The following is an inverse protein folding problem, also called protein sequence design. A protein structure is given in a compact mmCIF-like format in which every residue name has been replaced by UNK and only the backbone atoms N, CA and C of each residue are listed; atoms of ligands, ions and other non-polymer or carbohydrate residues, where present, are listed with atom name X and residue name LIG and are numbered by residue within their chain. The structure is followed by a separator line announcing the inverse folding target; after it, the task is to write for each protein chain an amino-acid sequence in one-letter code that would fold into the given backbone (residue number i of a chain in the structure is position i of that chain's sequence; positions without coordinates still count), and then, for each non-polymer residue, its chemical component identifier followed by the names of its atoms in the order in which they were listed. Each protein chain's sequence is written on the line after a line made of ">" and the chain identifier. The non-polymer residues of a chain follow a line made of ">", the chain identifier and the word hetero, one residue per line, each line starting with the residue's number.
data_IF_526067017365
#
_entry.id   IF_526067017365
#
_cell.length_a   1.000
_cell.length_b   1.000
_cell.length_c   1.000
_cell.angle_alpha   90.00
_cell.angle_beta   90.00
_cell.angle_gamma   90.00
#
_symmetry.space_group_name_H-M   'P 1'
#
loop_
_entity.id
_entity.type
_entity.pdbx_description
1 polymer ?
#
# COMPACT_ATOMS: atom_id res chain seq x y z
N UNK A 1 7.49 14.96 9.46
CA UNK A 1 7.12 16.14 8.48
C UNK A 1 8.16 15.81 7.06
N UNK A 2 9.36 15.56 6.76
CA UNK A 2 10.04 15.26 5.41
C UNK A 2 9.08 14.48 4.89
N UNK A 3 9.11 13.08 5.66
CA UNK A 3 8.09 11.87 4.36
C UNK A 3 7.12 12.37 3.94
N UNK A 4 6.31 12.98 4.60
CA UNK A 4 4.99 13.70 3.70
C UNK A 4 4.88 14.59 2.77
N UNK A 5 6.36 15.45 2.66
CA UNK A 5 6.09 16.31 1.14
C UNK A 5 6.91 14.95 0.28
N UNK A 6 8.14 14.42 0.63
CA UNK A 6 8.69 13.28 -0.37
C UNK A 6 7.36 12.48 -1.23
N UNK A 7 6.11 12.50 -0.34
CA UNK A 7 5.00 11.35 -0.60
C UNK A 7 4.43 12.12 -1.91
N UNK A 8 4.34 13.22 -1.46
CA UNK A 8 3.49 14.10 -2.59
C UNK A 8 4.31 14.67 -4.14
N UNK A 9 5.49 14.61 -3.58
CA UNK A 9 6.60 14.90 -4.94
C UNK A 9 6.92 13.43 -5.84
N UNK A 10 6.84 12.15 -5.10
CA UNK A 10 7.34 10.62 -5.58
C UNK A 10 5.90 10.59 -6.07
N UNK A 11 4.74 10.96 -5.97
CA UNK A 11 3.47 10.77 -6.76
C UNK A 11 2.92 11.60 -7.41
N UNK A 12 3.39 13.02 -7.88
CA UNK A 12 3.60 13.08 -9.02
C UNK A 12 4.37 13.04 -10.16
N UNK A 13 5.91 12.10 -9.96
CA UNK A 13 6.34 11.65 -10.68
C UNK A 13 6.32 10.25 -11.12
N UNK A 14 5.65 9.58 -10.51
CA UNK A 14 5.03 8.43 -10.25
C UNK A 14 4.29 7.84 -11.90
N UNK A 15 4.70 7.31 -12.67
CA UNK A 15 3.83 6.90 -14.04
C UNK A 15 3.93 5.24 -14.09
N UNK A 16 2.76 4.49 -14.39
CA UNK A 16 2.37 3.26 -15.09
C UNK A 16 3.91 2.64 -15.54
N UNK A 17 4.76 3.00 -15.58
CA UNK A 17 5.67 2.19 -16.44
C UNK A 17 7.01 2.17 -15.61
N UNK A 18 6.65 3.69 -14.04
CA UNK A 18 8.27 3.51 -13.54
C UNK A 18 7.43 3.66 -12.23
N UNK A 19 6.41 3.20 -11.27
CA UNK A 19 5.55 3.06 -10.38
C UNK A 19 6.73 3.77 -8.54
N UNK A 20 6.66 4.65 -8.63
CA UNK A 20 7.06 5.63 -7.36
C UNK A 20 6.18 6.03 -6.19
N UNK A 21 5.24 4.46 -6.01
CA UNK A 21 4.20 4.42 -5.08
C UNK A 21 5.07 4.36 -3.35
N UNK A 22 6.04 4.55 -3.23
CA UNK A 22 6.80 4.22 -2.04
C UNK A 22 6.28 5.10 -0.61
N UNK A 23 5.21 6.12 -1.14
CA UNK A 23 3.93 6.75 -0.06
C UNK A 23 2.70 7.29 -0.72
N UNK A 24 2.14 6.15 -1.31
CA UNK A 24 0.93 6.38 -1.91
C UNK A 24 0.02 5.54 -0.78
N UNK A 25 0.11 5.63 0.90
CA UNK A 25 -0.72 5.67 1.50
C UNK A 25 -1.79 6.37 1.94
N UNK A 26 -0.56 7.73 1.86
CA UNK A 26 -1.57 9.00 2.68
C UNK A 26 -2.92 9.47 1.68
N UNK A 27 -2.64 9.23 0.51
CA UNK A 27 -3.82 9.58 -0.64
C UNK A 27 -5.52 8.33 -0.12
N UNK A 28 -5.08 7.51 0.27
CA UNK A 28 -5.94 6.13 0.38
C UNK A 28 -6.56 6.61 1.72
N UNK A 29 -5.79 7.21 2.52
CA UNK A 29 -6.17 7.37 3.85
C UNK A 29 -7.20 8.59 3.92
N UNK A 30 -7.22 9.46 3.41
CA UNK A 30 -7.47 10.62 3.09
C UNK A 30 -8.98 10.76 2.28
N UNK A 31 -9.13 9.81 1.34
CA UNK A 31 -10.42 9.35 0.71
C UNK A 31 -11.03 8.16 2.03
N UNK A 32 -10.28 7.66 2.48
CA UNK A 32 -11.26 7.04 3.38
C UNK A 32 -11.83 7.55 4.57
N UNK A 33 -11.31 8.84 4.79
CA UNK A 33 -12.06 9.69 5.69
C UNK A 33 -12.56 10.51 5.39
N UNK A 34 -12.63 11.11 4.66
CA UNK A 34 -13.53 11.97 3.27
C UNK A 34 -13.40 11.79 1.90
N UNK A 35 -14.83 10.65 1.84
CA UNK A 35 -15.17 9.93 0.51
C UNK A 35 -15.69 10.98 -0.45
N UNK A 36 -14.27 10.90 -1.40
CA UNK A 36 -14.70 11.81 -2.75
C UNK A 36 -16.12 11.76 -3.56
N UNK A 37 -17.08 10.97 -3.32
CA UNK A 37 -18.51 10.76 -3.30
C UNK A 37 -19.46 11.44 -2.60
N UNK A 38 -18.81 12.15 -1.55
CA UNK A 38 -19.70 12.89 -0.70
C UNK A 38 -19.23 13.87 -0.51
N UNK A 39 -19.54 15.16 -0.63
CA UNK A 39 -19.42 16.73 0.23
C UNK A 39 -19.03 16.27 0.98
N UNK A 40 -17.55 16.89 1.14
CA UNK A 40 -16.90 17.12 2.52
C UNK A 40 -16.32 18.68 2.80
N UNK A 41 -16.62 19.43 3.50
CA UNK A 41 -16.37 20.48 3.48
C UNK A 41 -14.47 20.70 3.78
N UNK A 42 -14.15 21.57 3.81
CA UNK A 42 -12.76 22.15 3.52
C UNK A 42 -12.32 21.48 5.18
N UNK A 43 -12.72 22.23 6.10
CA UNK A 43 -12.21 21.47 6.85
C UNK A 43 -11.90 20.08 7.67
N UNK A 44 -13.28 19.55 6.75
CA UNK A 44 -13.32 17.74 7.10
C UNK A 44 -12.11 17.06 6.56
N UNK A 45 -11.80 18.04 4.97
CA UNK A 45 -10.31 17.21 4.09
C UNK A 45 -9.53 17.70 4.98
N UNK A 46 -9.09 18.97 5.77
CA UNK A 46 -8.31 19.46 6.34
C UNK A 46 -7.77 18.04 7.61
N UNK A 47 -8.96 17.95 8.53
CA UNK A 47 -8.93 17.00 9.17
C UNK A 47 -8.30 15.71 9.69
N UNK A 48 -8.84 15.15 7.77
CA UNK A 48 -8.36 14.25 7.18
C UNK A 48 -7.14 13.74 7.00
N UNK A 49 -6.65 14.96 6.68
CA UNK A 49 -5.04 15.22 6.12
C UNK A 49 -4.38 15.01 7.20
N UNK A 50 -4.39 15.35 8.67
CA UNK A 50 -3.62 15.33 9.80
C UNK A 50 -3.83 13.82 10.70
N UNK A 51 -4.93 13.29 9.90
CA UNK A 51 -5.01 11.86 10.91
C UNK A 51 -4.62 11.26 9.60
N UNK A 52 -4.50 11.17 8.19
CA UNK A 52 -3.85 10.50 7.55
C UNK A 52 -2.12 10.50 7.69
N UNK A 53 -1.60 11.99 7.86
CA UNK A 53 -0.36 11.97 7.93
C UNK A 53 0.43 11.35 9.20
N UNK A 54 -0.29 11.78 10.21
CA UNK A 54 -0.39 10.31 11.27
C UNK A 54 -0.13 9.32 11.12
N UNK A 55 -0.98 8.41 10.54
CA UNK A 55 -0.76 7.04 10.30
C UNK A 55 -0.05 6.58 9.76
N UNK A 56 0.04 7.98 8.37
CA UNK A 56 1.48 7.19 7.95
C UNK A 56 2.91 7.05 8.38
N UNK A 57 3.31 8.22 9.22
CA UNK A 57 4.35 8.51 9.74
C UNK A 57 4.60 7.74 11.31
N UNK A 58 3.53 7.07 12.04
CA UNK A 58 3.21 6.69 13.51
C UNK A 58 2.39 5.58 13.53
N UNK A 59 1.35 5.60 12.46
CA UNK A 59 0.39 4.28 12.34
C UNK A 59 -0.47 4.87 12.89
N UNK A 60 -1.18 3.65 13.68
CA UNK A 60 -2.25 3.58 14.34
C UNK A 60 -2.27 4.28 16.03
N UNK A 61 -1.00 4.16 16.09
CA UNK A 61 -0.90 4.93 17.27
C UNK A 61 -0.76 6.28 17.67
N UNK A 62 -1.21 7.01 16.08
CA UNK A 62 -0.89 8.80 16.30
C UNK A 62 -2.99 9.11 16.76
N UNK A 63 -3.75 8.12 15.67
CA UNK A 63 -5.11 7.65 16.19
C UNK A 63 -5.31 8.22 17.56
N UNK A 64 -4.75 6.99 18.26
CA UNK A 64 -5.14 6.70 19.54
C UNK A 64 -4.23 7.79 20.28
N UNK A 65 -3.23 8.37 20.15
CA UNK A 65 -3.18 9.81 20.56
C UNK A 65 -4.11 10.45 20.55
N UNK A 66 -4.29 11.20 19.45
CA UNK A 66 -5.34 12.20 18.86
C UNK A 66 -7.02 11.54 19.99
N UNK A 67 -7.24 10.41 20.03
CA UNK A 67 -8.14 10.10 20.47
C UNK A 67 -8.17 10.68 22.34
N UNK A 68 -7.14 10.14 22.74
CA UNK A 68 -6.37 10.22 24.24
C UNK A 68 -6.61 12.43 24.11
N UNK A 69 -6.05 12.64 23.13
CA UNK A 69 -6.22 14.28 23.36
C UNK A 69 -7.16 15.24 23.49
N UNK A 70 -8.38 14.56 22.64
CA UNK A 70 -9.97 14.72 22.63
C UNK A 70 -10.35 14.37 24.27
N UNK A 71 -10.04 14.05 25.03
CA UNK A 71 -10.73 13.27 25.96
C UNK A 71 -11.51 11.88 25.87
N UNK A 72 -11.50 11.25 25.07
CA UNK A 72 -12.09 9.95 24.21
C UNK A 72 -11.00 9.02 25.10
N UNK A 73 -12.16 8.21 26.04
CA UNK A 73 -11.62 7.21 27.13
C UNK A 73 -11.51 6.00 26.15
N UNK A 74 -10.49 5.17 25.92
CA UNK A 74 -10.15 4.16 25.02
C UNK A 74 -10.10 3.26 25.78
N UNK A 75 -10.55 1.95 25.49
CA UNK A 75 -11.08 0.86 26.37
C UNK A 75 -9.78 0.47 25.84
N UNK A 76 -9.59 -1.28 27.22
CA UNK A 76 -8.36 -1.76 26.79
C UNK A 76 -8.96 -3.03 25.35
N UNK A 77 -9.56 -3.27 25.02
CA UNK A 77 -10.06 -4.06 23.61
C UNK A 77 -9.71 -3.09 22.63
N UNK A 78 -10.33 -1.52 22.63
CA UNK A 78 -9.37 -0.69 21.66
C UNK A 78 -8.34 -0.91 21.27
N UNK A 79 -7.25 -1.01 22.69
CA UNK A 79 -6.00 -0.38 22.58
C UNK A 79 -5.48 -1.68 21.67
N UNK A 80 -5.74 -3.19 22.34
CA UNK A 80 -5.47 -4.35 21.57
C UNK A 80 -5.71 -4.59 20.30
N UNK A 81 -7.16 -3.98 19.79
CA UNK A 81 -7.12 -3.79 18.61
C UNK A 81 -6.02 -2.63 17.83
N UNK A 82 -5.99 -1.47 18.06
CA UNK A 82 -5.03 -0.65 17.26
C UNK A 82 -3.92 -1.07 17.21
N UNK A 83 -2.87 -1.44 18.42
CA UNK A 83 -1.45 -2.26 18.15
C UNK A 83 -1.44 -3.55 17.44
N UNK A 84 -2.44 -4.60 17.48
CA UNK A 84 -2.90 -5.44 16.31
C UNK A 84 -2.58 -4.98 14.68
N UNK A 85 -3.32 -4.15 14.66
CA UNK A 85 -3.40 -3.68 13.15
C UNK A 85 -2.40 -2.37 12.80
N UNK A 86 -1.65 -1.94 14.05
CA UNK A 86 0.06 -1.59 13.80
C UNK A 86 0.83 -2.80 12.99
N UNK A 87 0.35 -3.50 13.58
CA UNK A 87 1.39 -4.92 14.00
C UNK A 87 1.56 -5.18 12.46
N UNK A 88 0.00 -5.59 11.72
CA UNK A 88 -0.17 -5.91 10.38
C UNK A 88 0.60 -5.15 9.28
N UNK A 89 0.47 -4.04 9.97
CA UNK A 89 0.89 -2.65 8.55
C UNK A 89 2.77 -2.85 8.50
N UNK A 90 3.24 -2.79 9.64
CA UNK A 90 4.53 -3.48 9.87
C UNK A 90 4.58 -4.92 9.19
N UNK A 91 3.91 -5.49 9.03
CA UNK A 91 4.49 -7.10 8.45
C UNK A 91 4.20 -6.63 6.82
N UNK A 92 2.94 -6.05 6.60
CA UNK A 92 3.00 -5.80 4.92
C UNK A 92 3.74 -4.72 4.67
N UNK A 93 4.25 -3.97 5.45
CA UNK A 93 5.29 -3.29 4.66
C UNK A 93 6.77 -3.72 4.78
N UNK A 94 7.02 -4.57 5.46
CA UNK A 94 8.29 -5.83 5.38
C UNK A 94 8.24 -6.64 3.94
N UNK A 95 6.95 -7.29 3.95
CA UNK A 95 6.48 -7.80 3.06
C UNK A 95 6.71 -7.46 2.09
N UNK A 96 5.84 -6.26 1.60
CA UNK A 96 6.48 -5.10 0.23
C UNK A 96 8.34 -4.32 0.38
N UNK A 97 8.33 -5.05 1.49
CA UNK A 97 10.11 -4.16 1.07
C UNK A 97 10.73 -5.56 0.41
N UNK A 98 10.59 -6.81 1.54
CA UNK A 98 11.51 -7.98 0.43
C UNK A 98 11.27 -8.42 -0.96
N UNK A 99 9.60 -7.85 -1.44
CA UNK A 99 9.09 -8.12 -2.65
C UNK A 99 9.45 -7.35 -3.94
N UNK A 100 9.86 -5.93 -3.26
CA UNK A 100 11.06 -4.84 -4.12
C UNK A 100 12.10 -5.09 -4.02
N UNK A 101 12.84 -6.15 -3.59
CA UNK A 101 14.41 -6.48 -3.57
C UNK A 101 14.71 -6.99 -4.69
N UNK A 102 15.89 -6.69 -5.35
CA UNK A 102 16.08 -6.96 -6.71
C UNK A 102 16.26 -8.63 -6.95
N UNK A 103 16.43 -9.51 -5.98
CA UNK A 103 16.66 -10.97 -5.81
C UNK A 103 15.29 -11.28 -5.94
N UNK A 104 14.49 -10.53 -5.24
CA UNK A 104 13.00 -11.52 -5.21
C UNK A 104 12.38 -10.83 -7.01
N UNK A 105 12.69 -10.01 -7.19
CA UNK A 105 12.48 -9.81 -9.02
C UNK A 105 12.95 -10.75 -9.40
N UNK A 106 13.89 -11.18 -9.47
CA UNK A 106 14.70 -12.00 -10.46
C UNK A 106 14.18 -13.59 -10.54
N UNK A 107 13.84 -13.91 -8.67
CA UNK A 107 13.59 -15.14 -8.76
C UNK A 107 12.32 -15.13 -9.37
N UNK A 108 11.25 -14.48 -8.98
CA UNK A 108 9.93 -14.30 -9.92
C UNK A 108 10.15 -14.08 -11.37
N UNK A 109 10.98 -13.85 -12.09
CA UNK A 109 11.10 -13.99 -13.48
C UNK A 109 11.90 -15.33 -13.98
N UNK A 110 12.46 -16.03 -12.70
CA UNK A 110 13.05 -17.15 -13.32
C UNK A 110 11.74 -18.48 -12.71
N UNK A 111 11.15 -17.94 -12.06
CA UNK A 111 10.18 -18.70 -11.45
C UNK A 111 9.18 -18.67 -12.90
N UNK A 112 8.28 -17.54 -13.51
CA UNK A 112 7.62 -17.12 -14.75
C UNK A 112 8.86 -18.22 -15.96
N UNK A 113 9.53 -17.54 -15.88
CA UNK A 113 10.62 -18.52 -17.48
C UNK A 113 9.88 -19.97 -17.01
N UNK A 114 10.45 -20.46 -15.85
CA UNK A 114 9.90 -21.75 -15.32
C UNK A 114 8.83 -22.71 -15.97
N UNK A 115 7.68 -21.66 -15.55
CA UNK A 115 6.30 -21.92 -15.63
C UNK A 115 5.85 -21.91 -17.19
N UNK A 116 6.30 -20.81 -18.19
CA UNK A 116 6.15 -20.96 -19.73
C UNK A 116 6.94 -21.80 -19.91
N UNK A 117 8.42 -22.59 -19.68
CA UNK A 117 8.82 -23.62 -20.47
C UNK A 117 7.94 -24.87 -20.10
N UNK A 118 7.55 -25.25 -19.06
CA UNK A 118 6.88 -26.11 -18.62
C UNK A 118 5.29 -26.11 -19.32
N UNK A 119 4.35 -24.84 -19.71
CA UNK A 119 3.36 -24.74 -20.36
C UNK A 119 3.76 -25.33 -22.10
N UNK A 120 5.04 -24.99 -22.58
CA UNK A 120 5.48 -25.02 -23.90
C UNK A 120 5.18 -26.57 -24.09
N UNK A 121 6.08 -27.49 -23.24
CA UNK A 121 6.39 -28.74 -23.19
C UNK A 121 5.23 -29.07 -23.02
N UNK A 122 3.98 -28.77 -22.35
CA UNK A 122 2.35 -29.44 -22.45
C UNK A 122 1.81 -29.60 -23.37
N UNK A 123 2.22 -28.14 -24.61
CA UNK A 123 1.23 -27.70 -25.41
C UNK A 123 2.36 -28.34 -27.22
N UNK A 124 3.17 -28.92 -26.53
CA UNK A 124 4.49 -29.89 -27.86
C UNK A 124 4.30 -29.94 -28.36
N UNK A 125 2.79 -29.81 -29.36
CA UNK A 125 2.39 -31.12 -30.85
C UNK A 125 0.88 -30.31 -31.28
N UNK A 126 0.45 -29.19 -30.92
CA UNK A 126 -0.53 -28.86 -31.05
C UNK A 126 -0.75 -27.31 -31.37
N UNK A 127 0.43 -26.51 -31.05
CA UNK A 127 0.00 -25.34 -31.29
C UNK A 127 1.30 -24.67 -32.43
N UNK A 128 2.42 -25.71 -33.27
CA UNK A 128 3.47 -24.84 -33.79
C UNK A 128 2.84 -23.82 -34.63
N UNK A 129 3.15 -22.79 -35.21
CA UNK A 129 3.06 -21.47 -36.02
C UNK A 129 3.47 -22.21 -37.10
N UNK A 130 2.26 -22.78 -37.73
CA UNK A 130 2.57 -23.24 -39.22
C UNK A 130 1.80 -23.98 -39.63
N UNK A 131 1.06 -25.27 -38.42
CA UNK A 131 0.44 -26.43 -38.57
C UNK A 131 -1.12 -26.18 -38.49
N UNK A 132 -1.75 -25.20 -39.30
CA UNK A 132 -3.45 -25.28 -39.65
C UNK A 132 -3.09 -24.84 -41.59
N UNK A 133 -2.81 -26.24 -42.14
CA UNK A 133 -3.18 -26.58 -43.57
C UNK A 133 -4.71 -27.11 -43.77
#
# INVERSE_FOLDING_TARGET
>A
MYNAVWAIFYHTISTNKNPQHMYCPVRSYIWRFAPKRLHCGAKVIEIAAYLATGIFNEGFYAILKTMTTIGIIVGEKAKMFFVERNQHRLERSARRSLEATKEARTNRRHEQMAKNQFYKEEEGLLYDPGIAE
#
